data_IF_022675636447
#
_entry.id   IF_022675636447
#
_cell.length_a   1.000
_cell.length_b   1.000
_cell.length_c   1.000
_cell.angle_alpha   90.00
_cell.angle_beta   90.00
_cell.angle_gamma   90.00
#
_symmetry.space_group_name_H-M   'P 1'
#
loop_
_entity.id
_entity.type
_entity.pdbx_description
1 polymer ?
#
# COMPACT_ATOMS: atom_id res chain seq x y z
N UNK A 1 15.37 30.07 12.19
CA UNK A 1 14.56 29.03 12.61
C UNK A 1 15.32 27.73 12.66
N UNK A 2 15.71 26.93 13.73
CA UNK A 2 16.72 26.26 14.14
C UNK A 2 16.04 24.67 12.78
N UNK A 3 17.31 23.89 12.28
CA UNK A 3 16.87 22.86 11.54
C UNK A 3 16.05 21.91 12.56
N UNK A 4 15.16 20.73 12.04
CA UNK A 4 14.19 20.21 12.35
C UNK A 4 14.53 18.87 12.07
N UNK A 5 13.99 17.32 12.79
CA UNK A 5 14.14 15.91 12.86
C UNK A 5 13.90 15.74 11.99
N UNK A 6 12.85 16.25 10.94
CA UNK A 6 12.45 16.24 9.54
C UNK A 6 13.91 16.28 8.77
N UNK A 7 14.24 17.21 8.63
CA UNK A 7 15.53 17.93 7.48
C UNK A 7 16.51 17.31 8.31
N UNK A 8 16.82 16.45 9.26
CA UNK A 8 17.85 15.71 9.84
C UNK A 8 17.59 14.01 8.95
N UNK A 9 16.14 13.78 9.05
CA UNK A 9 16.07 12.58 8.30
C UNK A 9 16.19 12.30 6.97
N UNK A 10 15.81 13.86 6.16
CA UNK A 10 15.70 14.12 4.95
C UNK A 10 17.42 14.13 4.21
N UNK A 11 18.00 14.60 4.94
CA UNK A 11 19.92 14.57 4.80
C UNK A 11 20.21 13.09 5.08
N UNK A 12 19.92 12.61 6.05
CA UNK A 12 20.38 11.35 6.80
C UNK A 12 19.25 9.69 5.56
N UNK A 13 18.38 10.10 4.99
CA UNK A 13 17.69 9.24 3.79
C UNK A 13 19.04 9.56 2.81
N UNK A 14 18.97 10.41 1.81
CA UNK A 14 19.85 11.27 0.83
C UNK A 14 21.10 10.86 0.78
N UNK A 15 22.24 11.13 1.65
CA UNK A 15 23.05 10.65 1.91
C UNK A 15 23.35 8.99 2.21
N UNK A 16 22.55 8.08 3.16
CA UNK A 16 22.63 6.97 3.17
C UNK A 16 22.25 6.94 1.43
N UNK A 17 21.28 6.83 0.45
CA UNK A 17 20.83 6.62 -0.53
C UNK A 17 22.07 6.81 -1.53
N UNK A 18 22.85 8.05 -1.18
CA UNK A 18 23.98 8.32 -2.19
C UNK A 18 25.10 7.17 -2.23
N UNK A 19 25.57 6.86 -0.46
CA UNK A 19 26.47 6.31 0.18
C UNK A 19 26.85 4.54 -0.50
N UNK A 20 25.36 4.09 -0.45
CA UNK A 20 25.27 2.97 -0.74
C UNK A 20 25.11 2.17 -2.78
N UNK A 21 24.67 3.65 -3.41
CA UNK A 21 24.35 3.72 -4.99
C UNK A 21 25.88 3.81 -5.17
N UNK A 22 26.78 4.74 -4.59
CA UNK A 22 28.55 5.04 -4.82
C UNK A 22 29.34 3.49 -4.84
N UNK A 23 28.71 2.92 -3.73
CA UNK A 23 29.42 1.67 -3.02
C UNK A 23 28.93 0.64 -4.43
N UNK A 24 27.81 0.41 -5.04
CA UNK A 24 27.17 -0.82 -5.34
C UNK A 24 27.75 -0.11 -7.16
N UNK A 25 27.73 1.30 -7.49
CA UNK A 25 28.23 1.71 -8.58
C UNK A 25 26.95 1.92 -9.51
N UNK A 26 27.10 3.08 -10.21
CA UNK A 26 25.60 3.61 -11.03
C UNK A 26 25.49 2.78 -12.13
N UNK A 27 26.00 2.01 -12.65
CA UNK A 27 26.39 1.24 -13.78
C UNK A 27 25.17 -0.08 -13.45
N UNK A 28 24.70 -0.67 -11.94
CA UNK A 28 24.76 -1.74 -11.66
C UNK A 28 22.67 -1.57 -10.91
N UNK A 29 22.94 -0.32 -10.91
CA UNK A 29 21.96 0.52 -10.52
C UNK A 29 20.77 0.75 -11.19
N UNK A 30 21.14 1.25 -12.43
CA UNK A 30 20.74 1.47 -13.62
C UNK A 30 20.32 0.47 -14.26
N UNK A 31 21.31 -0.97 -14.17
CA UNK A 31 21.27 -2.05 -15.10
C UNK A 31 19.77 -2.65 -14.10
N UNK A 32 19.65 -2.59 -12.77
CA UNK A 32 18.51 -3.26 -11.71
C UNK A 32 17.26 -2.43 -12.23
N UNK A 33 17.41 -1.37 -12.52
CA UNK A 33 16.09 -0.79 -12.82
C UNK A 33 15.89 -0.86 -14.42
N UNK A 34 16.71 -1.21 -15.41
CA UNK A 34 16.30 -1.90 -17.01
C UNK A 34 15.94 -3.15 -16.56
N UNK A 35 15.79 -3.90 -15.84
CA UNK A 35 16.26 -5.38 -15.34
C UNK A 35 14.69 -5.42 -14.95
N UNK A 36 14.09 -4.65 -14.29
CA UNK A 36 12.87 -4.57 -13.67
C UNK A 36 11.81 -4.10 -14.80
N UNK A 37 12.02 -2.73 -15.71
CA UNK A 37 11.27 -2.40 -16.84
C UNK A 37 11.01 -3.31 -17.65
N UNK A 38 12.31 -4.57 -18.13
CA UNK A 38 12.61 -5.66 -19.27
C UNK A 38 11.60 -6.40 -18.56
N UNK A 39 11.96 -7.16 -17.34
CA UNK A 39 10.67 -8.00 -16.88
C UNK A 39 9.21 -7.68 -16.99
N UNK A 40 9.25 -6.40 -16.41
CA UNK A 40 7.85 -5.69 -16.42
C UNK A 40 7.12 -5.70 -17.78
N UNK A 41 7.69 -5.42 -18.86
CA UNK A 41 7.63 -5.56 -20.35
C UNK A 41 6.99 -6.72 -20.82
N UNK A 42 8.08 -8.03 -20.25
CA UNK A 42 8.07 -9.47 -20.32
C UNK A 42 6.99 -9.49 -20.33
N UNK A 43 6.25 -9.63 -19.06
CA UNK A 43 4.71 -9.82 -18.45
C UNK A 43 3.79 -9.58 -19.02
N UNK A 44 4.03 -8.65 -19.46
CA UNK A 44 2.67 -7.39 -20.30
C UNK A 44 2.72 -8.24 -21.98
N UNK A 45 3.42 -8.60 -22.01
CA UNK A 45 3.65 -9.40 -23.29
C UNK A 45 3.38 -10.89 -23.31
N UNK A 46 4.05 -11.22 -22.27
CA UNK A 46 4.31 -13.19 -22.53
C UNK A 46 2.93 -13.35 -21.13
N UNK A 47 2.27 -12.63 -20.61
CA UNK A 47 1.18 -13.36 -19.62
C UNK A 47 0.42 -14.24 -20.61
N UNK A 48 -0.18 -13.77 -21.69
CA UNK A 48 -1.09 -14.29 -22.36
C UNK A 48 -1.05 -15.97 -22.74
N UNK A 49 0.26 -16.32 -22.91
CA UNK A 49 0.99 -17.61 -22.31
C UNK A 49 0.59 -18.56 -21.73
N UNK A 50 0.48 -17.67 -20.96
CA UNK A 50 0.49 -18.96 -19.37
C UNK A 50 -1.33 -18.58 -18.92
N UNK A 51 -1.64 -18.17 -19.64
CA UNK A 51 -3.68 -17.91 -19.09
C UNK A 51 -3.96 -19.43 -19.12
N UNK A 52 -3.65 -19.83 -20.33
CA UNK A 52 -4.53 -21.64 -20.66
C UNK A 52 -3.83 -22.17 -19.54
N UNK A 53 -2.95 -22.23 -18.67
CA UNK A 53 -2.23 -22.76 -17.26
C UNK A 53 -2.69 -22.67 -16.28
N UNK A 54 -2.84 -21.38 -16.28
CA UNK A 54 -3.51 -20.29 -14.93
C UNK A 54 -5.02 -20.47 -14.54
N UNK A 55 -5.61 -20.43 -15.81
CA UNK A 55 -7.37 -21.22 -15.78
C UNK A 55 -7.67 -22.09 -15.27
N UNK A 56 -6.31 -23.55 -15.42
CA UNK A 56 -6.84 -24.76 -15.33
C UNK A 56 -6.84 -24.88 -13.28
N UNK A 57 -5.95 -23.63 -12.65
CA UNK A 57 -6.38 -23.85 -11.01
C UNK A 57 -7.49 -22.86 -10.59
N UNK A 58 -8.22 -21.79 -11.32
CA UNK A 58 -8.95 -20.55 -10.96
C UNK A 58 -9.75 -20.26 -12.08
N UNK A 59 -10.92 -20.10 -11.48
CA UNK A 59 -12.09 -19.61 -12.32
C UNK A 59 -11.90 -17.73 -12.60
N UNK A 60 -11.31 -17.65 -11.29
CA UNK A 60 -11.26 -15.82 -11.38
C UNK A 60 -10.23 -15.51 -13.03
N UNK A 61 -10.78 -14.80 -13.77
CA UNK A 61 -10.06 -14.67 -15.00
C UNK A 61 -8.86 -12.99 -14.49
N UNK A 62 -9.15 -12.33 -13.38
CA UNK A 62 -8.26 -11.55 -12.83
C UNK A 62 -7.19 -11.94 -11.67
N UNK A 63 -7.71 -13.39 -11.42
CA UNK A 63 -6.28 -13.82 -11.02
C UNK A 63 -5.77 -14.48 -11.57
N UNK A 64 -6.05 -15.25 -12.56
CA UNK A 64 -5.32 -15.80 -13.67
C UNK A 64 -4.49 -14.92 -14.40
N UNK A 65 -4.94 -13.76 -14.67
CA UNK A 65 -4.27 -12.65 -15.50
C UNK A 65 -2.90 -12.25 -14.60
N UNK A 66 -3.06 -11.70 -12.92
CA UNK A 66 -1.94 -11.50 -11.94
C UNK A 66 -1.32 -12.44 -12.11
N UNK A 67 -2.11 -13.70 -11.85
CA UNK A 67 -0.85 -15.05 -11.57
C UNK A 67 -0.01 -15.29 -12.80
N UNK A 68 -0.12 -15.11 -14.08
CA UNK A 68 0.66 -15.55 -15.11
C UNK A 68 1.14 -14.71 -15.53
N UNK A 69 0.79 -13.55 -15.18
CA UNK A 69 1.88 -11.79 -15.36
C UNK A 69 2.65 -11.97 -14.03
N UNK A 70 2.74 -12.20 -13.19
CA UNK A 70 3.52 -12.30 -12.06
C UNK A 70 4.55 -13.52 -11.91
N UNK A 71 4.18 -14.57 -12.42
CA UNK A 71 4.98 -16.05 -12.98
C UNK A 71 6.36 -15.32 -14.03
N UNK A 72 5.40 -15.18 -15.02
CA UNK A 72 6.48 -14.36 -16.35
C UNK A 72 7.31 -13.40 -15.72
N UNK A 73 6.72 -12.45 -15.32
CA UNK A 73 7.32 -11.64 -13.81
C UNK A 73 9.07 -12.12 -13.76
N UNK A 74 8.40 -12.57 -12.65
CA UNK A 74 9.84 -13.34 -11.87
C UNK A 74 10.55 -14.20 -12.49
N UNK A 75 10.29 -14.69 -13.56
CA UNK A 75 11.20 -15.75 -14.78
C UNK A 75 12.11 -14.98 -15.46
N UNK A 76 11.56 -13.99 -16.19
CA UNK A 76 11.99 -12.77 -16.92
C UNK A 76 13.04 -11.95 -15.70
N UNK A 77 12.83 -11.40 -14.82
CA UNK A 77 13.66 -10.93 -13.73
C UNK A 77 14.75 -11.46 -13.70
N UNK A 78 14.59 -13.03 -13.48
CA UNK A 78 15.96 -13.83 -12.60
C UNK A 78 17.00 -13.77 -13.85
N UNK A 79 16.57 -13.94 -14.70
CA UNK A 79 16.78 -14.41 -16.53
C UNK A 79 17.20 -12.89 -16.73
N UNK A 80 16.86 -11.95 -16.83
CA UNK A 80 17.68 -10.45 -17.32
C UNK A 80 18.42 -9.75 -15.68
N UNK A 81 18.08 -10.02 -14.87
CA UNK A 81 18.95 -9.61 -13.83
C UNK A 81 20.41 -10.29 -13.83
N UNK A 82 20.64 -12.04 -14.14
CA UNK A 82 21.13 -12.81 -14.44
C UNK A 82 22.88 -11.88 -15.30
N UNK A 83 21.86 -11.67 -16.73
CA UNK A 83 22.65 -11.09 -18.00
C UNK A 83 23.33 -9.77 -17.43
N UNK A 84 22.19 -9.16 -16.42
CA UNK A 84 22.47 -7.35 -16.56
C UNK A 84 23.69 -7.26 -15.39
N UNK A 85 23.95 -8.42 -14.51
CA UNK A 85 25.12 -8.71 -13.54
C UNK A 85 26.07 -9.02 -14.23
N UNK A 86 26.16 -9.65 -15.38
CA UNK A 86 27.71 -9.85 -15.64
C UNK A 86 27.98 -8.76 -16.47
N UNK A 87 26.89 -7.97 -17.69
CA UNK A 87 27.63 -6.53 -18.25
C UNK A 87 28.47 -5.91 -16.66
N UNK A 88 27.17 -5.48 -15.88
CA UNK A 88 27.58 -4.74 -15.14
C UNK A 88 29.34 -4.88 -14.11
N UNK A 89 29.10 -6.33 -14.28
CA UNK A 89 31.21 -6.48 -13.19
C UNK A 89 31.94 -6.49 -14.38
N UNK A 90 32.08 -6.27 -15.59
CA UNK A 90 32.77 -6.22 -17.15
C UNK A 90 32.40 -4.23 -17.33
N UNK A 91 31.80 -3.34 -16.93
CA UNK A 91 31.54 -2.16 -16.76
C UNK A 91 32.68 -1.81 -15.57
N UNK A 92 32.61 -2.27 -14.47
CA UNK A 92 33.50 -1.96 -13.32
C UNK A 92 34.65 -2.53 -13.17
N UNK A 93 35.07 -3.20 -13.92
CA UNK A 93 36.65 -3.89 -13.95
C UNK A 93 37.02 -3.11 -14.30
N UNK A 94 36.97 -2.22 -15.47
CA UNK A 94 37.49 -1.13 -16.75
C UNK A 94 38.12 0.18 -15.57
N UNK A 95 38.76 0.98 -16.20
CA UNK A 95 39.30 2.02 -15.39
C UNK A 95 38.35 2.97 -15.29
N UNK A 96 37.11 2.45 -15.96
CA UNK A 96 35.66 3.89 -15.61
C UNK A 96 35.29 3.59 -14.32
N UNK A 97 35.66 2.52 -13.35
CA UNK A 97 35.05 2.38 -12.11
C UNK A 97 35.29 3.28 -10.94
N UNK A 98 36.17 4.35 -11.38
CA UNK A 98 35.93 5.37 -9.93
C UNK A 98 34.77 6.24 -10.53
N UNK A 99 34.27 6.42 -11.91
CA UNK A 99 33.74 7.51 -12.41
C UNK A 99 32.79 6.69 -12.32
N UNK A 100 32.07 5.54 -12.56
CA UNK A 100 30.99 4.87 -12.35
C UNK A 100 30.59 4.86 -10.27
N UNK A 101 31.27 5.32 -9.60
CA UNK A 101 31.02 5.33 -8.30
C UNK A 101 30.82 6.41 -7.77
N UNK A 102 31.47 7.50 -8.68
CA UNK A 102 30.76 9.14 -8.70
C UNK A 102 29.40 9.19 -9.39
N UNK A 103 29.33 9.02 -10.90
CA UNK A 103 27.95 8.86 -10.71
C UNK A 103 26.83 8.08 -9.84
N UNK A 104 27.24 6.54 -9.38
CA UNK A 104 26.78 6.02 -8.43
C UNK A 104 26.27 7.49 -6.91
N UNK A 105 27.04 7.79 -6.68
CA UNK A 105 26.43 9.10 -5.19
C UNK A 105 25.42 9.95 -6.20
N UNK A 106 25.91 10.66 -7.56
CA UNK A 106 24.96 11.06 -7.71
C UNK A 106 23.53 10.63 -8.02
N UNK A 107 23.81 9.91 -8.47
CA UNK A 107 22.21 8.81 -8.83
C UNK A 107 21.66 8.57 -7.35
N UNK A 108 22.28 8.04 -6.37
CA UNK A 108 21.85 7.52 -4.94
C UNK A 108 21.16 8.90 -4.51
N UNK A 109 21.99 10.21 -4.55
CA UNK A 109 21.07 10.92 -4.08
C UNK A 109 19.74 11.45 -4.72
N UNK A 110 19.72 11.45 -5.88
CA UNK A 110 18.77 11.63 -6.89
C UNK A 110 17.80 11.25 -6.26
N UNK A 111 17.76 9.27 -5.99
CA UNK A 111 16.70 8.33 -5.56
C UNK A 111 16.72 8.44 -4.38
N UNK A 112 17.35 9.22 -3.38
CA UNK A 112 17.02 9.15 -1.67
C UNK A 112 16.02 10.16 -1.85
N UNK A 113 16.02 11.31 -2.99
CA UNK A 113 15.31 12.92 -2.76
C UNK A 113 13.69 11.91 -3.51
N UNK A 114 14.02 11.19 -4.53
CA UNK A 114 12.71 10.72 -4.96
C UNK A 114 11.17 9.69 -4.22
N UNK A 115 12.62 9.04 -3.02
CA UNK A 115 12.16 7.87 -2.04
C UNK A 115 11.69 8.97 -1.30
N UNK A 116 11.68 10.19 -0.74
CA UNK A 116 11.26 10.66 0.18
C UNK A 116 10.45 12.14 -0.14
N UNK A 117 10.33 12.28 -1.31
CA UNK A 117 9.28 12.77 -2.46
C UNK A 117 7.78 11.77 -2.34
N UNK A 118 8.07 10.56 -2.85
CA UNK A 118 7.04 9.60 -2.59
C UNK A 118 6.64 9.29 -1.21
N UNK A 119 7.25 9.30 0.04
CA UNK A 119 7.08 8.68 1.32
C UNK A 119 6.04 10.03 1.95
N UNK A 120 6.53 11.37 1.48
CA UNK A 120 5.96 12.53 1.68
C UNK A 120 4.60 12.62 1.02
N UNK A 121 4.94 12.68 0.21
CA UNK A 121 3.20 12.64 -1.15
C UNK A 121 1.78 10.80 -0.22
N UNK A 122 2.77 9.96 -0.06
CA UNK A 122 2.20 9.41 0.78
C UNK A 122 1.33 9.32 1.72
N UNK A 123 2.52 10.23 2.72
CA UNK A 123 1.71 10.59 3.77
C UNK A 123 1.02 11.74 4.49
N UNK A 124 0.75 12.96 2.87
CA UNK A 124 -0.16 13.62 2.32
C UNK A 124 -1.29 13.19 2.19
N UNK A 125 -1.42 11.95 1.78
CA UNK A 125 -2.74 11.37 0.99
C UNK A 125 -3.21 10.30 2.85
N UNK A 126 -2.15 10.55 3.36
CA UNK A 126 -2.80 8.90 4.41
C UNK A 126 -3.35 9.88 5.76
N UNK A 127 -2.73 11.31 5.77
CA UNK A 127 -2.96 12.08 6.98
C UNK A 127 -3.17 13.83 6.85
N UNK A 128 -4.54 13.80 7.44
CA UNK A 128 -5.43 15.49 6.93
C UNK A 128 -4.35 15.86 7.86
N UNK A 129 -4.54 17.25 7.31
CA UNK A 129 -3.42 18.52 7.53
C UNK A 129 -3.52 18.52 9.10
N UNK A 130 -4.55 18.98 9.23
CA UNK A 130 -4.76 19.08 10.99
C UNK A 130 -4.31 18.21 12.13
N UNK A 131 -4.19 16.89 11.30
CA UNK A 131 -3.54 16.13 12.57
C UNK A 131 -1.62 15.96 12.55
N UNK A 132 -1.56 16.91 11.52
CA UNK A 132 -0.10 16.60 11.58
C UNK A 132 1.04 17.57 12.54
N UNK A 133 2.20 17.12 12.76
CA UNK A 133 2.75 17.55 13.97
C UNK A 133 3.45 18.59 13.48
N UNK A 134 3.81 19.39 14.56
CA UNK A 134 4.51 21.10 14.46
C UNK A 134 6.02 20.63 13.84
N UNK A 135 6.93 19.68 14.05
CA UNK A 135 7.92 18.93 13.71
C UNK A 135 8.50 18.85 12.35
N UNK A 136 7.01 18.46 11.80
CA UNK A 136 7.42 18.20 9.96
C UNK A 136 6.53 19.24 9.21
N UNK A 137 5.67 20.11 9.71
CA UNK A 137 5.22 21.19 9.50
C UNK A 137 6.08 22.67 9.38
N UNK A 138 7.05 22.84 10.45
CA UNK A 138 8.03 23.57 10.37
C UNK A 138 9.52 23.42 9.86
N UNK A 139 9.57 22.32 9.39
CA UNK A 139 10.52 21.74 8.31
C UNK A 139 11.44 22.44 6.92
N UNK A 140 12.34 22.66 6.93
CA UNK A 140 13.06 23.61 5.69
C UNK A 140 13.20 22.52 4.45
N UNK A 141 13.06 21.90 4.50
CA UNK A 141 13.04 20.88 3.41
C UNK A 141 11.42 20.17 2.85
N UNK A 142 10.47 20.86 3.61
CA UNK A 142 9.05 20.52 3.32
C UNK A 142 8.35 21.15 2.05
N UNK A 143 9.09 22.80 2.05
CA UNK A 143 8.62 23.18 0.73
C UNK A 143 8.57 22.85 -0.48
N UNK A 144 10.17 22.60 -0.62
CA UNK A 144 10.91 21.99 -1.47
C UNK A 144 10.27 20.88 -1.99
N UNK A 145 10.00 19.25 -1.09
CA UNK A 145 9.50 18.25 -1.39
C UNK A 145 8.28 18.08 -1.88
N UNK A 146 7.39 19.51 -0.94
CA UNK A 146 6.01 19.29 -1.87
C UNK A 146 6.04 19.92 -3.31
N UNK A 147 6.76 21.06 -3.28
CA UNK A 147 6.96 21.39 -5.00
C UNK A 147 6.96 20.28 -5.87
N UNK A 148 8.28 19.49 -5.28
CA UNK A 148 8.47 18.10 -6.43
C UNK A 148 7.05 17.29 -5.90
N UNK A 149 6.21 17.16 -4.91
CA UNK A 149 5.32 16.02 -4.73
C UNK A 149 4.38 16.59 -6.67
N UNK A 150 3.96 18.15 -6.28
CA UNK A 150 2.89 19.01 -7.34
C UNK A 150 3.66 18.84 -8.74
N UNK A 151 4.74 18.63 -9.09
CA UNK A 151 5.24 18.61 -9.96
C UNK A 151 5.40 17.14 -10.76
N UNK A 152 5.67 15.89 -9.98
CA UNK A 152 5.02 14.77 -10.38
C UNK A 152 3.61 14.51 -10.69
N UNK A 153 3.06 15.01 -9.45
CA UNK A 153 1.62 14.48 -10.10
C UNK A 153 1.32 15.52 -11.43
N UNK A 154 1.59 16.44 -11.85
CA UNK A 154 1.39 16.88 -12.98
C UNK A 154 1.75 16.33 -14.20
N UNK A 155 2.93 14.90 -14.06
CA UNK A 155 3.23 14.41 -15.00
C UNK A 155 2.41 13.05 -15.10
N UNK A 156 1.69 12.89 -13.87
CA UNK A 156 1.01 11.89 -13.76
C UNK A 156 -0.68 11.65 -14.79
N UNK A 157 -0.74 11.24 -15.57
CA UNK A 157 -1.59 10.52 -16.20
C UNK A 157 -3.22 10.98 -15.42
N UNK A 158 -4.64 12.03 -15.78
CA UNK A 158 -5.32 12.35 -15.18
C UNK A 158 -6.62 10.81 -14.64
N UNK A 159 -6.26 9.80 -15.24
CA UNK A 159 -7.05 8.60 -14.74
C UNK A 159 -6.54 8.13 -13.61
N UNK A 160 -5.17 8.11 -13.06
CA UNK A 160 -4.49 7.83 -11.78
C UNK A 160 -4.87 8.63 -10.86
N UNK A 161 -5.07 9.85 -10.65
CA UNK A 161 -5.84 11.12 -10.11
C UNK A 161 -6.81 10.68 -9.54
N UNK A 162 -8.08 10.08 -10.68
CA UNK A 162 -9.07 10.25 -10.06
C UNK A 162 -9.38 8.61 -9.77
N UNK A 163 -8.73 7.64 -9.88
CA UNK A 163 -8.60 6.31 -8.65
C UNK A 163 -8.31 6.47 -7.80
N UNK A 164 -7.21 7.39 -7.43
CA UNK A 164 -6.74 8.11 -6.05
C UNK A 164 -8.02 8.92 -5.33
N UNK A 165 -8.57 9.47 -6.06
CA UNK A 165 -9.52 10.19 -5.28
C UNK A 165 -10.75 8.85 -5.34
N UNK A 166 -10.95 8.46 -5.99
CA UNK A 166 -12.35 7.57 -5.91
C UNK A 166 -12.24 6.47 -4.72
N UNK A 167 -10.57 5.87 -4.45
CA UNK A 167 -10.85 5.09 -3.40
C UNK A 167 -10.24 5.68 -2.05
N UNK A 168 -10.19 7.32 -1.87
CA UNK A 168 -9.38 7.74 -0.96
C UNK A 168 -11.63 8.25 -0.57
N UNK A 169 -12.09 8.52 -1.19
CA UNK A 169 -13.97 8.91 -0.81
C UNK A 169 -14.69 7.38 -0.28
N UNK A 170 -14.10 6.39 -1.27
CA UNK A 170 -14.68 5.29 -1.02
C UNK A 170 -14.43 4.88 0.67
N UNK A 171 -12.90 4.89 0.81
CA UNK A 171 -12.95 4.47 2.16
C UNK A 171 -12.51 5.53 3.62
N UNK A 172 -13.23 6.66 3.02
CA UNK A 172 -13.40 7.82 3.77
C UNK A 172 -14.81 7.88 4.52
N UNK A 173 -15.69 7.97 3.24
CA UNK A 173 -16.99 7.85 3.00
C UNK A 173 -17.82 6.21 3.48
N UNK A 174 -17.14 5.79 4.17
CA UNK A 174 -18.32 5.03 5.24
C UNK A 174 -18.62 5.42 6.38
N UNK A 175 -19.23 5.78 6.55
CA UNK A 175 -20.22 6.51 7.55
C UNK A 175 -20.28 4.87 8.61
N UNK A 176 -19.81 5.25 9.40
CA UNK A 176 -19.96 3.84 10.68
C UNK A 176 -21.56 3.86 11.05
N UNK A 177 -21.85 2.57 10.21
CA UNK A 177 -23.33 2.18 10.56
C UNK A 177 -22.89 1.19 11.93
N UNK A 178 -23.25 2.52 12.83
CA UNK A 178 -23.82 2.12 14.57
C UNK A 178 -23.21 0.68 15.15
N UNK A 179 -22.82 1.19 15.78
CA UNK A 179 -23.47 0.48 17.32
C UNK A 179 -24.27 0.85 18.30
N UNK A 180 -25.89 0.61 18.55
CA UNK A 180 -26.48 0.70 19.19
C UNK A 180 -26.24 0.24 20.43
N UNK A 181 -25.86 2.02 21.13
CA UNK A 181 -25.78 1.30 23.05
C UNK A 181 -26.84 1.02 23.21
N UNK A 182 -27.14 -0.04 23.93
CA UNK A 182 -28.30 -0.43 24.74
C UNK A 182 -27.52 -0.57 26.34
N UNK A 183 -28.15 0.69 26.68
CA UNK A 183 -27.80 1.09 27.80
C UNK A 183 -29.18 0.57 28.87
N UNK A 184 -29.08 -1.16 28.97
CA UNK A 184 -29.83 -1.26 30.10
C UNK A 184 -30.09 -0.86 31.79
N UNK A 185 -30.70 -0.18 31.78
CA UNK A 185 -30.55 -0.15 33.21
C UNK A 185 -32.28 0.16 33.60
N UNK A 186 -32.35 -1.01 34.48
CA UNK A 186 -33.11 -1.51 35.65
C UNK A 186 -34.37 -0.86 36.10
N UNK A 187 -35.14 -2.41 35.68
CA UNK A 187 -36.62 -3.00 36.81
C UNK A 187 -37.72 -1.82 36.85
N UNK A 188 -38.94 -2.35 36.78
CA UNK A 188 -40.13 -2.18 37.11
C UNK A 188 -40.99 -3.08 36.96
N UNK A 189 -41.22 -4.33 37.50
CA UNK A 189 -42.32 -5.53 37.31
C UNK A 189 -43.28 -4.69 37.89
N UNK A 190 -44.64 -4.63 37.33
CA UNK A 190 -45.95 -5.03 37.64
C UNK A 190 -47.07 -4.60 36.79
N UNK A 191 -47.60 -5.86 36.56
CA UNK A 191 -49.41 -6.09 35.91
C UNK A 191 -49.57 -5.46 34.10
N UNK A 192 -50.01 -6.73 33.61
CA UNK A 192 -51.23 -6.18 32.46
C UNK A 192 -52.49 -6.62 33.60
N UNK A 193 -53.70 -6.37 33.64
CA UNK A 193 -54.80 -6.54 33.92
C UNK A 193 -55.12 -7.66 33.02
N UNK A 194 -55.73 -8.29 33.64
CA UNK A 194 -57.21 -9.34 33.22
C UNK A 194 -58.26 -8.91 32.57
N UNK A 195 -58.05 -9.65 31.40
CA UNK A 195 -59.60 -9.93 30.70
C UNK A 195 -59.81 -10.71 29.47
N UNK A 196 -59.72 -12.17 29.49
CA UNK A 196 -59.96 -12.92 28.63
C UNK A 196 -61.18 -14.14 29.06
N UNK A 197 -62.31 -14.16 28.22
CA UNK A 197 -63.58 -14.87 28.49
C UNK A 197 -63.03 -15.65 28.65
N UNK A 198 -64.03 -16.35 29.59
CA UNK A 198 -64.77 -17.95 30.15
C UNK A 198 -64.81 -18.91 29.02
N UNK A 199 -64.22 -20.05 28.95
CA UNK A 199 -65.00 -21.65 28.50
C UNK A 199 -64.45 -22.72 29.76
N UNK A 200 -65.37 -23.47 30.46
CA UNK A 200 -65.07 -24.62 31.74
C UNK A 200 -64.21 -25.88 30.97
N UNK A 201 -63.72 -26.30 31.55
CA UNK A 201 -63.24 -27.91 32.07
C UNK A 201 -63.89 -28.60 31.21
N UNK A 202 -62.71 -29.88 30.98
CA UNK A 202 -62.91 -31.11 31.42
C UNK A 202 -61.99 -31.66 32.56
N UNK A 203 -62.95 -32.43 33.79
CA UNK A 203 -62.37 -33.27 34.44
C UNK A 203 -61.68 -34.96 34.44
N UNK A 204 -61.09 -35.26 34.46
CA UNK A 204 -61.43 -36.60 35.28
C UNK A 204 -61.09 -36.82 36.32
N UNK A 205 -62.11 -38.05 37.60
CA UNK A 205 -61.74 -38.59 38.36
C UNK A 205 -60.47 -38.80 39.34
N UNK A 206 -61.24 -38.84 40.69
CA UNK A 206 -61.05 -39.59 41.64
C UNK A 206 -60.24 -40.48 42.10
N UNK A 207 -59.95 -41.03 43.35
CA UNK A 207 -60.42 -41.87 44.13
C UNK A 207 -60.03 -41.21 45.42
N UNK A 208 -60.95 -41.57 46.18
CA UNK A 208 -60.66 -41.54 48.24
C UNK A 208 -61.28 -41.18 48.94
N UNK A 209 -61.78 -41.36 50.54
CA UNK A 209 -62.33 -42.91 50.40
C UNK A 209 -63.05 -42.32 52.27
N UNK A 210 -64.26 -42.80 52.42
CA UNK A 210 -64.82 -42.57 54.06
C UNK A 210 -64.98 -41.94 55.11
N UNK A 211 -65.76 -41.39 55.28
CA UNK A 211 -66.52 -42.10 56.28
C UNK A 211 -68.46 -41.53 56.61
#
# INVERSE_FOLDING_TARGET
MPITIFDGIVIGVVLFSAILAMVRGFSREVLSIVSWGGSAAAAYYLFPLLMPYAKRYTDDERIAIVGSAAVVFLIALIIISFITMKIADFIIDSRIGALDRTLGFLFGAARGVLLLVVAVAFWNWLVDTAHRPDWVNNAKSKPFLDSMVVKLESMLPEQIAQMIHTYVNDKIQTPQKQPTTDENGTANDAAPSDDAPATPAPAPAAPQTNN
#
